data_IF_566572816402
#
_entry.id   IF_566572816402
#
_cell.length_a   1.000
_cell.length_b   1.000
_cell.length_c   1.000
_cell.angle_alpha   90.00
_cell.angle_beta   90.00
_cell.angle_gamma   90.00
#
_symmetry.space_group_name_H-M   'P 1'
#
loop_
_entity.id
_entity.type
_entity.pdbx_description
1 polymer ?
#
# COMPACT_ATOMS: atom_id res chain seq x y z
N UNK A 1 -14.65 4.45 0.85
CA UNK A 1 -13.54 4.95 0.52
C UNK A 1 -12.64 3.60 0.83
N UNK A 2 -12.70 2.94 1.85
CA UNK A 2 -11.57 1.91 2.27
C UNK A 2 -11.34 1.00 1.01
N UNK A 3 -12.91 0.30 0.79
CA UNK A 3 -12.85 -0.59 -0.14
C UNK A 3 -12.02 -0.23 -1.32
N UNK A 4 -12.57 0.75 -1.71
CA UNK A 4 -12.57 1.33 -2.96
C UNK A 4 -10.69 1.63 -3.37
N UNK A 5 -10.18 2.32 -2.71
CA UNK A 5 -8.44 2.25 -2.30
C UNK A 5 -8.18 0.70 -2.58
N UNK A 6 -8.40 -0.35 -1.49
CA UNK A 6 -8.33 -1.79 -1.16
C UNK A 6 -8.91 -2.27 -2.43
N UNK A 7 -9.65 -2.81 -3.45
CA UNK A 7 -9.86 -3.07 -4.66
C UNK A 7 -9.21 -2.49 -5.39
N UNK A 8 -8.85 -1.52 -5.93
CA UNK A 8 -8.41 -0.82 -7.22
C UNK A 8 -6.88 -0.85 -6.66
N UNK A 9 -6.26 -0.68 -5.55
CA UNK A 9 -4.60 -1.28 -4.77
C UNK A 9 -4.31 -2.42 -5.56
N UNK A 10 -5.05 -3.68 -4.89
CA UNK A 10 -5.02 -4.71 -4.98
C UNK A 10 -4.80 -5.31 -6.71
N UNK A 11 -5.73 -4.78 -7.71
CA UNK A 11 -5.96 -5.17 -9.00
C UNK A 11 -4.51 -3.88 -9.46
N UNK A 12 -3.80 -3.35 -9.15
CA UNK A 12 -2.89 -2.35 -9.38
C UNK A 12 -1.69 -3.77 -9.17
N UNK A 13 -1.56 -3.79 -7.60
CA UNK A 13 -0.71 -4.72 -7.07
C UNK A 13 -0.61 -6.06 -8.36
N UNK A 14 -1.65 -6.64 -8.24
CA UNK A 14 -1.80 -8.03 -8.70
C UNK A 14 -1.07 -7.65 -10.46
N UNK A 15 -1.49 -6.53 -11.30
CA UNK A 15 -1.07 -6.32 -12.50
C UNK A 15 0.39 -6.05 -12.36
N UNK A 16 1.02 -5.77 -11.94
CA UNK A 16 2.17 -5.64 -11.86
C UNK A 16 2.99 -6.66 -11.38
N UNK A 17 2.83 -7.39 -10.33
CA UNK A 17 3.16 -8.89 -10.55
C UNK A 17 3.47 -10.11 -11.33
N UNK A 18 2.08 -9.73 -12.22
CA UNK A 18 1.79 -10.57 -13.41
C UNK A 18 2.26 -9.86 -14.75
N UNK A 19 3.54 -8.82 -14.62
CA UNK A 19 4.40 -8.46 -15.73
C UNK A 19 3.49 -7.94 -16.69
N UNK A 20 2.00 -7.27 -16.14
CA UNK A 20 0.79 -6.79 -17.44
C UNK A 20 1.16 -4.95 -17.20
N UNK A 21 2.23 -4.98 -16.00
CA UNK A 21 2.44 -3.45 -15.84
C UNK A 21 4.19 -3.12 -15.70
N UNK A 22 4.48 -1.81 -15.70
CA UNK A 22 5.65 -2.17 -15.32
C UNK A 22 6.02 -1.92 -14.35
N UNK A 23 7.15 -2.48 -13.60
CA UNK A 23 7.29 -2.77 -12.26
C UNK A 23 7.34 -1.77 -11.36
N UNK A 24 8.37 -0.61 -12.60
CA UNK A 24 9.03 0.63 -12.21
C UNK A 24 7.94 1.73 -11.20
N UNK A 25 8.25 2.24 -10.26
CA UNK A 25 7.15 3.39 -9.22
C UNK A 25 7.17 4.38 -10.08
N UNK A 26 5.66 4.94 -10.34
CA UNK A 26 5.03 5.87 -11.00
C UNK A 26 5.67 7.29 -10.40
N UNK A 27 6.57 7.83 -11.04
CA UNK A 27 7.28 8.83 -10.64
C UNK A 27 6.27 10.56 -11.70
N UNK A 28 5.12 10.75 -10.66
CA UNK A 28 4.87 12.16 -10.66
C UNK A 28 5.35 13.35 -10.01
N UNK A 29 5.43 14.34 -10.62
CA UNK A 29 6.31 15.60 -9.95
C UNK A 29 5.50 16.62 -8.41
N UNK A 30 4.23 16.14 -8.69
CA UNK A 30 3.32 16.28 -8.19
C UNK A 30 2.80 15.48 -7.14
N UNK A 31 3.13 13.88 -6.57
CA UNK A 31 2.55 13.00 -6.21
C UNK A 31 1.81 13.21 -5.10
N UNK A 32 2.58 13.86 -3.88
CA UNK A 32 2.54 13.88 -2.22
C UNK A 32 1.20 15.19 -2.34
N UNK A 33 1.04 16.12 -3.50
CA UNK A 33 0.19 16.88 -3.75
C UNK A 33 -1.13 17.04 -3.90
N UNK A 34 -1.28 15.55 -4.96
CA UNK A 34 -2.24 15.37 -5.46
C UNK A 34 -2.65 13.87 -4.72
N UNK A 35 -2.29 13.24 -3.71
CA UNK A 35 -2.91 12.16 -2.44
C UNK A 35 -3.56 13.37 -1.86
N UNK A 36 -2.85 14.13 -1.05
CA UNK A 36 -3.37 14.95 -0.37
C UNK A 36 -4.80 15.83 -0.83
N UNK A 37 -4.76 16.52 -2.00
CA UNK A 37 -5.44 17.37 -2.19
C UNK A 37 -6.81 16.39 -2.67
N UNK A 38 -6.45 15.11 -3.38
CA UNK A 38 -7.64 13.78 -3.42
C UNK A 38 -8.32 13.23 -1.68
N UNK A 39 -7.32 12.99 -0.97
CA UNK A 39 -7.98 12.98 0.36
C UNK A 39 -8.76 14.11 0.80
N UNK A 40 -8.10 15.45 0.77
CA UNK A 40 -9.13 16.67 1.24
C UNK A 40 -10.22 16.95 0.74
N UNK A 41 -10.43 16.69 -0.70
CA UNK A 41 -11.98 16.14 -1.43
C UNK A 41 -12.56 15.19 -0.44
N UNK A 42 -11.94 14.19 -0.59
CA UNK A 42 -12.88 12.92 0.00
C UNK A 42 -13.64 13.54 1.46
N UNK A 43 -12.75 13.88 2.61
CA UNK A 43 -12.61 14.56 3.85
C UNK A 43 -13.77 15.95 3.63
N UNK A 44 -13.86 16.45 2.70
CA UNK A 44 -15.00 17.64 2.21
C UNK A 44 -16.27 16.68 1.02
N UNK A 45 -16.08 15.99 1.09
CA UNK A 45 -16.93 15.00 0.63
C UNK A 45 -18.13 14.58 1.52
N UNK A 46 -17.21 13.68 2.63
CA UNK A 46 -17.75 13.30 3.54
C UNK A 46 -18.86 14.53 4.94
N UNK A 47 -17.66 15.57 5.16
CA UNK A 47 -18.83 16.62 5.86
C UNK A 47 -20.07 17.17 5.11
N UNK A 48 -19.87 16.57 3.84
CA UNK A 48 -21.28 17.37 2.70
C UNK A 48 -22.03 16.25 2.80
N UNK A 49 -21.38 15.18 3.16
CA UNK A 49 -22.77 13.59 3.29
C UNK A 49 -23.09 14.25 4.86
N UNK A 50 -22.59 14.08 5.77
CA UNK A 50 -23.17 14.88 7.17
C UNK A 50 -23.86 16.02 7.32
N UNK A 51 -23.52 16.90 6.76
CA UNK A 51 -24.54 18.04 6.50
C UNK A 51 -24.25 18.95 5.18
N UNK A 52 -25.60 18.74 4.84
CA UNK A 52 -25.79 18.89 3.05
C UNK A 52 -25.85 20.17 3.01
N UNK A 53 -26.12 21.16 4.48
CA UNK A 53 -25.44 23.03 4.04
C UNK A 53 -24.18 23.56 3.45
N UNK A 54 -23.35 22.26 4.03
CA UNK A 54 -21.62 22.81 3.56
C UNK A 54 -21.67 22.54 1.72
N UNK A 55 -22.94 22.01 1.51
CA UNK A 55 -22.60 21.64 -0.11
C UNK A 55 -22.75 23.02 -0.71
N UNK A 56 -23.38 24.12 -0.57
CA UNK A 56 -23.54 25.70 -0.69
C UNK A 56 -21.81 26.25 -0.95
N UNK A 57 -21.16 25.08 -0.50
CA UNK A 57 -18.73 25.73 0.10
C UNK A 57 -18.40 25.03 -0.88
N UNK A 58 -19.45 23.95 -1.72
CA UNK A 58 -18.65 22.72 -2.92
C UNK A 58 -19.15 23.22 -4.12
N UNK A 59 -19.08 22.32 -5.29
CA UNK A 59 -19.18 21.86 -6.24
C UNK A 59 -20.11 21.36 -6.62
N UNK A 60 -21.17 21.12 -5.70
CA UNK A 60 -22.62 20.90 -5.24
C UNK A 60 -23.87 21.93 -4.88
N UNK A 61 -23.44 23.17 -4.93
CA UNK A 61 -24.48 23.96 -5.31
C UNK A 61 -25.64 23.94 -5.85
N UNK A 62 -26.47 24.10 -4.76
CA UNK A 62 -28.65 23.91 -5.73
C UNK A 62 -28.63 22.56 -5.81
N UNK A 63 -28.06 21.79 -5.13
CA UNK A 63 -28.76 20.24 -5.63
C UNK A 63 -29.23 20.19 -4.19
N UNK A 64 -30.48 19.37 -4.09
CA UNK A 64 -31.30 18.75 -2.73
C UNK A 64 -30.83 17.87 -2.17
N UNK A 65 -30.63 18.16 -0.60
CA UNK A 65 -29.72 17.28 0.36
C UNK A 65 -29.68 15.79 -0.09
N UNK A 66 -30.85 15.45 -0.13
CA UNK A 66 -30.57 13.66 -1.14
C UNK A 66 -29.37 13.58 -2.10
N UNK A 67 -30.01 14.67 -2.92
CA UNK A 67 -28.75 14.32 -4.15
C UNK A 67 -27.17 14.62 -3.55
N UNK A 68 -27.33 15.99 -2.92
CA UNK A 68 -26.20 15.93 -2.01
C UNK A 68 -25.03 14.47 -1.64
N UNK A 69 -26.03 13.71 -0.80
CA UNK A 69 -25.86 12.69 -0.18
C UNK A 69 -25.21 12.01 -1.03
N UNK A 70 -26.26 11.59 -2.08
CA UNK A 70 -26.09 10.31 -3.20
C UNK A 70 -24.71 10.75 -4.06
N UNK A 71 -24.76 11.84 -4.32
CA UNK A 71 -23.00 12.41 -5.44
C UNK A 71 -22.17 12.62 -4.26
N UNK A 72 -21.62 12.67 -3.04
CA UNK A 72 -20.52 12.95 -2.24
C UNK A 72 -20.43 11.12 -2.20
N UNK A 73 -21.51 10.13 -1.97
CA UNK A 73 -21.14 8.40 -1.45
C UNK A 73 -20.66 8.29 -3.40
N UNK A 74 -21.01 8.70 -4.73
CA UNK A 74 -20.56 8.48 -6.14
C UNK A 74 -18.81 9.18 -5.93
N UNK A 75 -18.98 10.27 -5.92
CA UNK A 75 -17.47 10.96 -5.55
C UNK A 75 -16.62 9.93 -4.83
N UNK A 76 -16.91 10.21 -3.41
CA UNK A 76 -16.09 8.49 -2.76
C UNK A 76 -15.79 7.61 -3.08
N UNK A 77 -16.71 6.84 -3.83
CA UNK A 77 -16.45 5.49 -4.47
C UNK A 77 -15.19 5.67 -5.49
N UNK A 78 -15.48 6.85 -6.61
CA UNK A 78 -15.03 6.70 -7.43
C UNK A 78 -13.33 7.48 -7.11
N UNK A 79 -13.11 8.61 -6.23
CA UNK A 79 -12.15 9.44 -5.88
C UNK A 79 -11.41 8.32 -5.22
N UNK A 80 -11.69 7.43 -4.16
CA UNK A 80 -10.68 6.00 -3.61
C UNK A 80 -10.62 5.42 -4.26
N UNK A 81 -10.66 5.12 -5.30
CA UNK A 81 -10.80 3.81 -6.44
C UNK A 81 -9.51 4.54 -7.41
N UNK A 82 -9.55 5.93 -7.70
CA UNK A 82 -8.12 6.75 -8.47
C UNK A 82 -7.36 6.67 -7.72
N UNK A 83 -7.70 7.09 -6.00
CA UNK A 83 -6.52 6.89 -5.14
C UNK A 83 -5.85 6.18 -4.66
N UNK A 84 -6.45 4.49 -4.83
CA UNK A 84 -5.92 3.18 -4.54
C UNK A 84 -5.05 3.24 -5.46
N UNK A 85 -5.40 3.26 -7.22
CA UNK A 85 -4.79 3.04 -7.97
C UNK A 85 -3.43 3.95 -7.90
N UNK A 86 -3.44 5.09 -7.77
CA UNK A 86 -2.35 5.48 -7.80
C UNK A 86 -1.23 6.13 -6.90
N UNK A 87 -1.98 5.21 -5.61
CA UNK A 87 -0.60 5.27 -4.22
C UNK A 87 -0.21 3.70 -4.29
N UNK A 88 -0.72 3.10 -5.33
CA UNK A 88 -0.33 1.28 -5.28
C UNK A 88 0.78 1.37 -6.64
N UNK A 89 0.23 2.43 -7.50
CA UNK A 89 0.76 2.61 -8.69
C UNK A 89 2.46 3.61 -8.42
N UNK A 90 2.35 4.39 -7.58
CA UNK A 90 3.66 4.83 -7.03
C UNK A 90 4.48 4.23 -6.45
N UNK A 91 4.15 3.18 -5.62
CA UNK A 91 4.94 2.23 -4.95
C UNK A 91 5.91 1.21 -6.28
N UNK A 92 7.54 0.91 -5.69
CA UNK A 92 7.99 0.18 -6.94
C UNK A 92 7.98 -1.29 -6.66
N UNK A 93 8.14 -2.11 -7.30
CA UNK A 93 8.16 -3.84 -7.52
C UNK A 93 8.47 -4.58 -6.09
N UNK A 94 10.09 -4.06 -5.52
CA UNK A 94 10.33 -4.92 -5.01
C UNK A 94 9.58 -4.81 -3.56
N UNK A 95 8.85 -3.56 -3.39
CA UNK A 95 7.93 -3.47 -2.26
C UNK A 95 6.33 -3.74 -2.11
N UNK A 96 6.41 -4.47 -3.46
CA UNK A 96 5.00 -5.14 -3.84
C UNK A 96 4.50 -5.98 -2.35
N UNK A 97 4.99 -7.17 -2.16
CA UNK A 97 4.63 -7.92 -0.78
C UNK A 97 3.98 -6.69 0.43
N UNK A 98 4.79 -6.05 0.61
CA UNK A 98 4.64 -5.29 1.46
C UNK A 98 3.06 -4.57 1.75
N UNK A 99 2.66 -4.22 0.08
CA UNK A 99 1.90 -3.21 -0.19
C UNK A 99 0.29 -4.15 0.00
N UNK A 100 0.67 -5.71 -0.17
CA UNK A 100 -0.29 -6.54 -0.06
C UNK A 100 -0.96 -6.57 1.38
N UNK A 101 0.40 -6.81 2.08
CA UNK A 101 0.07 -6.96 3.67
C UNK A 101 -1.44 -5.75 3.92
N UNK A 102 -0.29 -4.64 3.78
CA UNK A 102 -1.24 -3.35 4.23
C UNK A 102 -2.55 -3.46 3.50
N UNK A 103 -2.87 -3.94 2.07
CA UNK A 103 -4.27 -4.10 1.58
C UNK A 103 -5.34 -5.19 1.96
N UNK A 104 -4.58 -6.28 2.89
CA UNK A 104 -5.03 -7.24 3.87
C UNK A 104 -5.63 -6.47 5.15
N UNK A 105 -4.68 -5.91 5.45
CA UNK A 105 -5.01 -4.85 6.60
C UNK A 105 -7.13 -3.83 6.19
N UNK A 106 -6.32 -3.40 5.28
CA UNK A 106 -8.02 -2.37 4.89
C UNK A 106 -8.86 -3.25 4.49
N UNK A 107 -8.55 -4.31 3.36
CA UNK A 107 -10.01 -5.19 3.46
C UNK A 107 -10.64 -5.71 4.60
N UNK A 108 -10.03 -5.95 5.73
CA UNK A 108 -10.33 -6.14 7.67
C UNK A 108 -10.83 -4.72 8.05
N UNK A 109 -10.57 -3.73 8.29
CA UNK A 109 -11.03 -2.19 9.00
C UNK A 109 -12.47 -2.42 7.88
N UNK A 110 -12.66 -2.44 6.31
CA UNK A 110 -13.66 -2.35 5.20
C UNK A 110 -14.91 -3.16 5.82
N UNK A 111 -14.06 -4.63 6.09
CA UNK A 111 -15.34 -5.65 6.76
C UNK A 111 -15.69 -5.03 8.36
N UNK A 112 -14.70 -4.34 8.81
CA UNK A 112 -15.25 -3.63 10.03
C UNK A 112 -16.12 -2.98 10.29
N UNK A 113 -16.31 -1.80 9.41
CA UNK A 113 -17.16 -0.57 9.36
C UNK A 113 -18.14 -1.36 8.07
N UNK A 114 -18.43 -2.27 7.72
CA UNK A 114 -19.74 -2.93 7.32
C UNK A 114 -20.60 -3.61 8.31
N UNK A 115 -19.91 -3.99 9.08
CA UNK A 115 -20.59 -4.76 10.88
C UNK A 115 -21.04 -3.56 11.69
N UNK A 116 -20.39 -2.77 11.39
CA UNK A 116 -21.05 -1.49 12.01
C UNK A 116 -21.90 -1.05 11.25
N UNK A 117 -22.40 -0.54 10.11
CA UNK A 117 -23.50 -0.40 9.23
C UNK A 117 -24.57 -1.64 9.11
N UNK A 118 -24.60 -2.57 9.36
CA UNK A 118 -25.22 -3.78 9.21
C UNK A 118 -25.85 -4.26 10.54
N UNK A 119 -24.84 -3.18 11.81
CA UNK A 119 -24.75 -4.21 13.37
C UNK A 119 -24.86 -5.17 13.32
N UNK A 120 -23.86 -6.03 12.72
CA UNK A 120 -23.61 -7.33 13.04
C UNK A 120 -21.92 -7.55 13.75
N UNK A 121 -22.62 -7.99 14.95
CA UNK A 121 -20.92 -7.83 15.95
C UNK A 121 -20.09 -8.76 14.95
N UNK A 122 -20.89 -10.25 14.47
CA UNK A 122 -19.56 -11.16 13.89
C UNK A 122 -18.75 -10.62 12.45
N UNK A 123 -19.44 -9.57 11.88
CA UNK A 123 -18.89 -9.00 10.93
C UNK A 123 -17.68 -8.11 11.21
N UNK A 124 -17.97 -7.30 12.19
CA UNK A 124 -17.18 -6.62 13.05
C UNK A 124 -16.10 -7.15 13.81
N UNK A 125 -16.30 -8.42 14.40
CA UNK A 125 -15.26 -8.81 15.10
C UNK A 125 -14.55 -9.18 14.25
N UNK A 126 -14.84 -10.41 12.99
CA UNK A 126 -13.57 -10.68 12.36
C UNK A 126 -12.96 -9.69 11.28
N UNK A 127 -13.24 -8.69 10.94
CA UNK A 127 -12.92 -7.94 10.24
C UNK A 127 -11.99 -7.37 10.83
N UNK A 128 -12.02 -6.75 12.44
CA UNK A 128 -10.88 -6.60 13.71
C UNK A 128 -9.79 -7.29 13.41
N UNK A 129 -10.20 -8.69 13.09
CA UNK A 129 -8.80 -10.06 13.81
C UNK A 129 -8.36 -9.52 12.53
N UNK A 130 -8.94 -9.79 11.14
CA UNK A 130 -8.07 -9.59 9.67
C UNK A 130 -6.99 -8.31 9.88
N UNK A 131 -7.83 -6.99 9.98
CA UNK A 131 -7.16 -5.89 9.94
C UNK A 131 -6.07 -5.44 10.93
N UNK A 132 -5.73 -6.25 12.46
CA UNK A 132 -4.94 -6.28 13.32
C UNK A 132 -3.77 -7.42 12.86
N UNK A 133 -4.29 -8.38 12.38
CA UNK A 133 -3.32 -9.64 11.63
C UNK A 133 -3.06 -8.80 9.92
N UNK A 134 -3.30 -8.07 9.67
CA UNK A 134 -2.68 -7.82 8.55
C UNK A 134 -1.39 -6.56 8.82
N UNK A 135 -1.66 -6.20 9.87
CA UNK A 135 -1.15 -4.72 10.54
C UNK A 135 0.38 -4.75 10.78
N UNK A 136 -0.01 -5.98 11.78
CA UNK A 136 1.46 -7.01 12.20
C UNK A 136 1.71 -7.54 11.38
N UNK A 137 1.24 -8.24 10.57
CA UNK A 137 2.30 -8.79 8.77
C UNK A 137 3.43 -7.58 8.44
N UNK A 138 2.41 -6.82 7.99
CA UNK A 138 2.99 -5.59 7.29
C UNK A 138 3.86 -4.61 8.12
N UNK A 139 3.92 -4.82 9.61
CA UNK A 139 4.85 -4.44 10.64
C UNK A 139 6.42 -5.40 10.08
N UNK A 140 6.10 -6.85 10.63
CA UNK A 140 7.10 -7.89 10.68
C UNK A 140 7.94 -8.09 9.30
N UNK A 141 7.01 -7.68 8.45
CA UNK A 141 7.87 -7.76 6.92
C UNK A 141 8.55 -5.59 6.78
N UNK A 142 7.99 -5.41 7.03
CA UNK A 142 8.84 -3.65 7.21
C UNK A 142 10.17 -3.79 7.39
N UNK A 143 9.92 -4.80 8.90
CA UNK A 143 11.27 -4.79 9.64
C UNK A 143 12.40 -5.89 9.10
N UNK A 144 11.93 -6.92 8.68
CA UNK A 144 12.70 -7.72 7.65
C UNK A 144 13.66 -7.25 6.78
N UNK A 145 13.21 -6.04 6.18
CA UNK A 145 13.27 -5.41 4.79
C UNK A 145 14.31 -4.23 5.49
N UNK A 146 14.29 -3.90 6.70
CA UNK A 146 15.24 -2.58 7.01
C UNK A 146 14.79 -1.27 6.77
N UNK A 147 12.84 -1.44 6.67
CA UNK A 147 12.53 -0.16 5.37
C UNK A 147 11.38 0.10 6.83
N UNK A 148 10.98 1.49 6.48
CA UNK A 148 10.01 2.23 7.36
C UNK A 148 8.32 1.70 6.50
N UNK A 149 7.27 1.77 7.49
CA UNK A 149 6.28 1.58 6.04
C UNK A 149 5.50 3.63 5.83
N UNK A 150 6.14 4.19 6.56
CA UNK A 150 6.20 5.30 6.01
C UNK A 150 6.62 5.55 4.25
N UNK A 151 8.39 5.04 4.55
CA UNK A 151 9.03 4.95 3.21
C UNK A 151 8.83 4.07 2.36
N UNK A 152 7.72 2.83 2.82
CA UNK A 152 7.03 1.74 1.54
C UNK A 152 5.82 2.34 1.02
N UNK A 153 5.19 3.21 1.25
CA UNK A 153 3.62 3.33 0.89
C UNK A 153 3.94 5.11 0.36
N UNK A 154 4.64 6.07 1.15
CA UNK A 154 4.75 6.96 -0.02
C UNK A 154 6.45 7.37 -0.56
N UNK A 155 6.55 5.98 -1.12
CA UNK A 155 8.19 5.65 -2.13
C UNK A 155 8.93 7.16 -1.69
N UNK A 156 9.14 6.93 -1.10
CA UNK A 156 10.80 7.63 -0.44
C UNK A 156 11.83 6.68 -1.44
N UNK A 157 12.39 6.89 -2.45
CA UNK A 157 13.23 6.68 -3.35
C UNK A 157 14.54 6.17 -2.45
N UNK A 158 14.77 4.73 -2.47
CA UNK A 158 15.71 4.44 -1.63
C UNK A 158 16.41 4.75 -0.80
N UNK A 159 15.82 5.57 -0.17
CA UNK A 159 17.26 6.15 0.99
C UNK A 159 16.62 4.92 1.86
N UNK A 160 17.72 4.13 2.53
CA UNK A 160 17.33 3.78 3.90
C UNK A 160 17.44 4.62 4.93
N UNK A 161 16.87 4.56 5.54
CA UNK A 161 17.02 5.53 7.27
C UNK A 161 18.52 6.14 6.96
N UNK A 162 18.15 6.79 6.96
CA UNK A 162 20.79 7.58 6.86
C UNK A 162 20.98 6.99 8.77
N UNK A 163 21.43 6.03 8.44
CA UNK A 163 21.73 5.18 9.85
C UNK A 163 23.13 6.88 8.71
N UNK A 164 23.33 8.15 10.08
CA UNK A 164 24.65 9.02 9.62
C UNK A 164 25.62 8.31 10.16
N UNK A 165 26.16 6.84 8.83
CA UNK A 165 27.47 6.64 9.05
C UNK A 165 27.74 5.94 7.82
N UNK A 166 28.38 7.22 7.29
CA UNK A 166 29.23 6.73 6.20
C UNK A 166 29.38 6.14 4.46
N UNK A 167 30.10 6.97 3.67
CA UNK A 167 30.65 6.60 2.43
C UNK A 167 30.15 4.88 2.20
N UNK A 168 29.49 4.42 0.98
CA UNK A 168 29.78 3.40 0.46
C UNK A 168 30.95 3.01 0.15
N UNK A 169 31.12 1.95 1.17
CA UNK A 169 32.51 1.47 1.60
C UNK A 169 32.72 0.72 -0.05
N UNK A 170 34.03 1.36 -0.43
CA UNK A 170 34.45 0.45 -1.37
C UNK A 170 34.54 -0.72 -1.56
N UNK A 171 34.06 -1.58 -2.60
CA UNK A 171 34.09 -3.19 -2.71
C UNK A 171 35.48 -3.60 -2.88
N UNK A 172 35.82 -3.80 -1.51
CA UNK A 172 37.53 -4.38 -1.59
C UNK A 172 37.24 -5.73 -1.88
N UNK A 173 38.18 -6.57 -2.81
CA UNK A 173 37.99 -7.87 -2.86
C UNK A 173 37.75 -8.30 -4.33
N UNK A 174 38.22 -9.71 -5.05
CA UNK A 174 38.29 -9.58 -6.45
C UNK A 174 37.46 -10.41 -6.61
N UNK A 175 36.47 -10.77 -7.31
CA UNK A 175 35.22 -12.29 -7.89
C UNK A 175 36.06 -13.53 -7.81
N UNK A 176 35.84 -14.38 -7.07
CA UNK A 176 36.53 -15.61 -7.37
C UNK A 176 35.35 -16.07 -7.82
N UNK A 177 35.78 -17.08 -9.40
CA UNK A 177 34.84 -17.87 -10.12
C UNK A 177 35.36 -18.98 -9.93
N UNK A 178 34.10 -20.22 -9.71
CA UNK A 178 34.23 -21.11 -9.26
C UNK A 178 33.34 -21.75 -10.45
N UNK A 179 34.07 -23.79 -10.93
CA UNK A 179 33.75 -24.49 -12.00
C UNK A 179 32.61 -25.37 -11.36
N UNK A 180 31.67 -25.96 -12.26
CA UNK A 180 30.87 -27.10 -11.38
C UNK A 180 31.83 -28.62 -10.44
N UNK A 181 32.63 -28.66 -11.14
CA UNK A 181 33.49 -29.46 -10.49
C UNK A 181 34.21 -29.33 -9.08
N UNK A 182 34.72 -28.01 -8.85
CA UNK A 182 34.87 -27.48 -7.52
C UNK A 182 34.18 -27.52 -6.58
N UNK A 183 32.48 -26.63 -7.15
CA UNK A 183 31.71 -27.16 -6.32
C UNK A 183 31.35 -28.69 -6.01
N UNK A 184 30.77 -29.31 -6.75
CA UNK A 184 30.87 -30.41 -6.69
C UNK A 184 31.87 -31.35 -5.16
N UNK A 185 32.97 -30.86 -5.90
CA UNK A 185 33.96 -31.60 -4.87
C UNK A 185 34.10 -30.76 -3.38
N UNK A 186 33.99 -29.45 -2.94
CA UNK A 186 33.62 -28.97 -1.77
C UNK A 186 32.41 -28.98 -1.42
N UNK A 187 31.17 -29.44 -1.83
CA UNK A 187 30.13 -29.96 -1.25
C UNK A 187 30.35 -31.66 -0.94
N UNK A 188 31.23 -32.24 -1.56
CA UNK A 188 31.36 -33.91 -0.92
C UNK A 188 32.41 -34.08 0.34
N UNK A 189 33.09 -32.90 0.36
CA UNK A 189 33.63 -32.70 1.47
C UNK A 189 33.46 -31.78 2.18
N UNK A 190 32.24 -31.16 2.31
CA UNK A 190 31.36 -30.58 3.49
C UNK A 190 30.92 -30.98 4.10
N UNK A 191 30.74 -31.42 5.54
CA UNK A 191 29.88 -32.24 6.79
C UNK A 191 28.59 -31.44 7.14
N UNK A 192 29.04 -30.27 7.01
CA UNK A 192 27.45 -29.64 6.83
C UNK A 192 27.09 -28.25 6.04
N UNK A 193 26.24 -28.55 5.33
CA UNK A 193 25.65 -27.40 4.32
C UNK A 193 24.52 -26.84 4.80
N UNK A 194 24.43 -25.28 4.16
CA UNK A 194 23.22 -24.70 4.55
C UNK A 194 22.95 -24.39 3.57
N UNK A 195 21.47 -24.66 2.67
CA UNK A 195 21.57 -23.60 1.65
C UNK A 195 20.45 -22.12 2.07
N UNK A 196 20.93 -21.16 1.35
CA UNK A 196 19.81 -20.10 1.46
C UNK A 196 19.32 -19.87 0.16
N UNK A 197 17.75 -20.04 -0.17
CA UNK A 197 17.43 -20.07 -1.46
C UNK A 197 16.79 -18.81 -1.26
#
# INVERSE_FOLDING_TARGET
FIGGITFTGSVVAFSKLAGMMKSAPLALPVRDQLNLGMVGILALGMAAFLDPSLANLSFLQGLDAEAVRLSSLEMAAVLSSVLGFHLVASIGGPDMSVVITVLNSYSGWALCAEGFLLNNPLLAQVGALIGFSGAILTWIMCEAMGRSITAVIFGGAGKPVANNGNDSTEIEGDITIGSVDNMMESLLEAKNIIIVP
#
